data_IF_535024057781
#
_entry.id   IF_535024057781
#
_cell.length_a   1.000
_cell.length_b   1.000
_cell.length_c   1.000
_cell.angle_alpha   90.00
_cell.angle_beta   90.00
_cell.angle_gamma   90.00
#
_symmetry.space_group_name_H-M   'P 1'
#
loop_
_entity.id
_entity.type
_entity.pdbx_description
1 polymer ?
#
# COMPACT_ATOMS: atom_id res chain seq x y z
N UNK A 1 -7.82 14.87 18.27
CA UNK A 1 -6.81 13.78 17.25
C UNK A 1 -5.65 13.10 17.67
N UNK A 2 -5.39 12.21 16.95
CA UNK A 2 -4.40 11.67 17.57
C UNK A 2 -3.00 11.81 16.59
N UNK A 3 -3.25 13.04 15.64
CA UNK A 3 -1.87 13.08 15.11
C UNK A 3 -0.51 13.94 16.67
N UNK A 4 -0.60 14.33 17.15
CA UNK A 4 0.45 14.49 18.28
C UNK A 4 1.17 13.00 18.68
N UNK A 5 -0.14 11.75 18.75
CA UNK A 5 0.86 10.61 18.64
C UNK A 5 1.79 9.91 17.64
N UNK A 6 1.40 10.48 16.53
CA UNK A 6 1.73 9.98 14.97
C UNK A 6 3.24 10.52 15.25
N UNK A 7 3.57 12.30 15.03
CA UNK A 7 4.17 13.57 15.23
C UNK A 7 5.73 12.04 15.86
N UNK A 8 5.25 12.02 17.03
CA UNK A 8 6.02 11.33 18.68
C UNK A 8 6.52 10.34 17.85
N UNK A 9 5.50 9.54 17.49
CA UNK A 9 6.00 7.97 17.15
C UNK A 9 6.81 8.48 15.71
N UNK A 10 6.60 9.33 15.00
CA UNK A 10 7.75 9.37 13.69
C UNK A 10 9.18 10.26 14.40
N UNK A 11 9.08 10.88 14.99
CA UNK A 11 10.22 11.16 15.45
C UNK A 11 11.14 10.24 16.20
N UNK A 12 10.18 9.45 16.93
CA UNK A 12 10.85 7.96 17.74
C UNK A 12 11.63 7.21 16.53
N UNK A 13 11.52 6.84 15.45
CA UNK A 13 11.51 6.20 14.22
C UNK A 13 12.07 6.79 13.63
N UNK A 14 12.28 7.83 13.76
CA UNK A 14 13.43 8.49 12.34
C UNK A 14 15.23 8.80 13.02
N UNK A 15 15.27 8.02 14.17
CA UNK A 15 16.55 8.00 14.81
C UNK A 15 17.36 6.50 14.34
N UNK A 16 15.88 6.00 14.52
CA UNK A 16 16.21 3.91 13.86
C UNK A 16 16.66 4.58 12.70
N UNK A 17 18.18 3.34 12.19
CA UNK A 17 18.43 2.99 10.59
C UNK A 17 17.47 1.62 10.56
N UNK A 18 16.81 1.73 10.06
CA UNK A 18 15.49 1.18 9.65
C UNK A 18 16.05 0.59 7.85
N UNK A 19 16.37 -0.24 7.72
CA UNK A 19 16.79 -0.70 6.21
C UNK A 19 15.30 -0.89 4.73
N UNK A 20 14.63 -1.27 5.56
CA UNK A 20 13.19 -1.38 4.81
C UNK A 20 11.81 -0.95 5.97
N UNK A 21 11.44 -0.32 5.17
CA UNK A 21 9.66 -0.06 5.39
C UNK A 21 8.79 -0.47 4.19
N UNK A 22 7.42 -1.91 4.91
CA UNK A 22 6.88 -2.25 4.15
C UNK A 22 5.41 -2.04 4.95
N UNK A 23 4.74 -0.89 4.02
CA UNK A 23 3.54 -0.70 4.41
C UNK A 23 2.34 -1.91 3.91
N UNK A 24 1.64 -2.92 4.78
CA UNK A 24 0.75 -3.79 4.51
C UNK A 24 -0.79 -2.77 5.39
N UNK A 25 -0.58 -1.85 5.79
CA UNK A 25 -2.38 -1.34 6.39
C UNK A 25 -3.03 -1.67 5.42
N UNK A 26 -4.20 -1.83 5.53
CA UNK A 26 -6.03 -1.97 4.88
C UNK A 26 -6.90 -1.21 6.13
N UNK A 27 -7.87 -0.70 5.93
CA UNK A 27 -8.61 -0.36 6.51
C UNK A 27 -9.80 -0.27 5.43
N UNK A 28 -10.48 -0.83 5.68
CA UNK A 28 -12.42 -1.18 4.94
C UNK A 28 -13.11 -0.93 5.68
N UNK A 29 -14.15 0.08 5.44
CA UNK A 29 -15.25 0.54 5.92
C UNK A 29 -16.61 -0.50 6.33
N UNK A 30 -16.59 -1.19 4.93
CA UNK A 30 -17.51 -1.61 4.26
C UNK A 30 -19.12 -0.53 4.06
N UNK A 31 -18.61 0.71 3.76
CA UNK A 31 -20.18 1.93 3.40
C UNK A 31 -20.08 2.15 1.77
N UNK A 32 -21.63 1.92 1.48
CA UNK A 32 -21.94 2.21 0.13
C UNK A 32 -21.53 3.39 -0.35
N UNK A 33 -21.19 3.96 -1.41
CA UNK A 33 -20.77 5.08 -2.20
C UNK A 33 -22.05 5.74 -1.38
N UNK A 34 -23.23 5.40 -1.80
CA UNK A 34 -24.16 6.60 -1.76
C UNK A 34 -24.35 6.71 -0.11
N UNK A 35 -24.21 6.06 0.50
CA UNK A 35 -24.11 6.24 2.23
C UNK A 35 -22.98 6.59 2.58
N UNK A 36 -21.94 6.78 2.41
CA UNK A 36 -20.69 6.93 2.96
C UNK A 36 -20.91 8.78 3.47
N UNK A 37 -20.67 8.94 4.72
CA UNK A 37 -20.24 10.24 4.91
C UNK A 37 -18.71 10.76 4.89
N UNK A 38 -18.37 11.96 5.10
CA UNK A 38 -17.21 12.54 4.69
C UNK A 38 -16.29 11.95 5.68
N UNK A 39 -16.94 11.69 7.23
CA UNK A 39 -16.02 11.41 8.42
C UNK A 39 -15.26 10.01 7.78
N UNK A 40 -15.85 9.10 6.99
CA UNK A 40 -15.63 7.63 6.80
C UNK A 40 -14.65 7.42 5.89
N UNK A 41 -14.72 8.64 4.80
CA UNK A 41 -13.92 8.85 3.86
C UNK A 41 -12.72 9.49 4.41
N UNK A 42 -12.41 10.62 5.15
CA UNK A 42 -11.52 10.92 5.78
C UNK A 42 -10.94 9.91 6.80
N UNK A 43 -11.55 9.14 6.92
CA UNK A 43 -11.19 7.82 8.32
C UNK A 43 -9.89 7.19 7.32
N UNK A 44 -10.83 6.59 6.10
CA UNK A 44 -10.36 5.79 5.24
C UNK A 44 -8.37 6.32 4.30
N UNK A 45 -9.03 7.75 4.47
CA UNK A 45 -7.82 8.11 3.17
C UNK A 45 -6.92 8.55 4.74
N UNK A 46 -6.48 8.95 5.92
CA UNK A 46 -6.00 8.87 6.83
C UNK A 46 -5.50 7.36 7.10
N UNK A 47 -5.82 6.54 7.66
CA UNK A 47 -5.44 4.87 7.51
C UNK A 47 -4.62 4.63 6.74
N UNK A 48 -4.98 4.42 5.31
CA UNK A 48 -4.71 3.75 3.84
C UNK A 48 -3.51 5.31 3.86
N UNK A 49 -3.49 5.60 3.82
CA UNK A 49 -3.13 7.31 3.11
C UNK A 49 -1.61 7.86 3.73
N UNK A 50 -2.57 8.86 4.71
CA UNK A 50 -1.73 9.84 5.50
C UNK A 50 -0.56 8.68 6.27
N UNK A 51 -1.33 7.60 7.19
CA UNK A 51 -0.56 7.39 8.15
C UNK A 51 0.67 6.79 7.35
N UNK A 52 0.79 6.36 6.47
CA UNK A 52 1.67 5.29 6.03
C UNK A 52 2.77 6.10 4.98
N UNK A 53 2.37 7.19 4.58
CA UNK A 53 2.96 8.33 4.11
C UNK A 53 3.70 9.47 5.23
N UNK A 54 3.63 9.82 6.08
CA UNK A 54 4.20 10.22 6.85
C UNK A 54 5.11 9.31 8.25
N UNK A 55 4.59 8.04 7.93
CA UNK A 55 5.87 7.11 8.57
C UNK A 55 6.94 6.84 7.89
N UNK A 56 6.65 6.90 6.44
CA UNK A 56 7.64 6.47 5.56
C UNK A 56 8.73 7.87 5.39
N UNK A 57 7.80 8.97 5.26
CA UNK A 57 8.82 10.12 5.21
C UNK A 57 9.61 10.14 6.49
N UNK A 58 9.05 10.15 7.77
CA UNK A 58 10.44 10.27 8.64
C UNK A 58 11.31 9.25 8.25
N UNK A 59 11.76 8.10 7.76
CA UNK A 59 12.59 7.20 7.62
C UNK A 59 13.42 7.83 6.55
N UNK A 60 12.65 8.18 5.77
CA UNK A 60 14.01 8.79 4.69
C UNK A 60 15.05 9.45 4.92
N UNK A 61 15.24 10.09 5.48
CA UNK A 61 16.59 11.00 5.75
C UNK A 61 17.47 10.04 6.17
N UNK A 62 17.30 9.02 7.49
CA UNK A 62 17.89 8.51 7.76
C UNK A 62 18.53 7.27 7.02
N UNK A 63 17.62 6.72 6.10
CA UNK A 63 17.77 5.91 4.99
C UNK A 63 18.83 6.39 4.10
N UNK A 64 18.38 7.65 3.44
CA UNK A 64 19.68 8.41 2.40
C UNK A 64 20.78 8.85 3.15
N UNK A 65 21.16 9.29 4.36
CA UNK A 65 22.13 9.01 4.92
C UNK A 65 23.06 7.93 5.16
N UNK A 66 22.26 6.66 5.24
CA UNK A 66 23.26 5.14 5.50
C UNK A 66 23.63 4.91 3.57
N UNK A 67 22.97 5.40 2.53
CA UNK A 67 23.07 4.89 1.19
C UNK A 67 22.07 3.83 1.01
N UNK A 68 21.14 3.24 2.20
CA UNK A 68 20.45 2.33 1.60
C UNK A 68 18.99 2.19 2.28
N UNK A 69 18.02 2.26 1.43
CA UNK A 69 16.50 1.87 1.84
C UNK A 69 15.52 1.28 0.77
N UNK A 70 14.64 0.53 1.49
CA UNK A 70 13.83 -0.16 0.65
C UNK A 70 12.14 0.28 1.03
N UNK A 71 11.48 0.89 0.29
CA UNK A 71 10.29 1.38 0.92
C UNK A 71 9.17 0.64 0.04
N UNK A 72 8.31 -0.16 0.39
CA UNK A 72 7.06 -0.64 -0.45
C UNK A 72 5.66 -0.56 0.73
N UNK A 73 5.28 0.36 -0.43
CA UNK A 73 3.52 0.69 -0.25
C UNK A 73 3.03 -0.95 -0.77
N UNK A 74 1.74 -1.33 -0.11
CA UNK A 74 0.92 -2.50 -0.65
C UNK A 74 -0.12 -1.61 -1.10
N UNK A 75 -0.37 -1.68 -2.21
CA UNK A 75 -2.44 -0.52 -3.04
C UNK A 75 -2.60 -1.97 -3.30
N UNK A 76 -4.04 -2.26 -3.95
CA UNK A 76 -4.95 -2.74 -4.70
C UNK A 76 -5.27 -2.35 -5.68
N UNK A 77 -5.66 -3.82 -6.64
CA UNK A 77 -6.44 -3.80 -8.04
C UNK A 77 -7.35 -3.18 -8.08
N UNK A 78 -8.23 -2.63 -6.91
CA UNK A 78 -9.25 -2.26 -7.13
C UNK A 78 -8.91 -0.58 -7.16
N UNK A 79 -7.66 -0.02 -7.24
CA UNK A 79 -7.65 1.23 -7.83
C UNK A 79 -7.62 1.76 -9.49
N UNK A 80 -7.47 0.00 -10.14
CA UNK A 80 -7.41 0.19 -11.44
C UNK A 80 -8.81 -0.20 -12.34
N UNK A 81 -9.68 -0.10 -11.37
CA UNK A 81 -11.31 -0.85 -12.01
C UNK A 81 -11.86 -0.17 -10.63
N UNK A 82 -11.86 1.29 -9.85
CA UNK A 82 -12.45 2.37 -9.15
C UNK A 82 -12.91 1.76 -7.91
N UNK A 83 -12.82 0.47 -7.90
CA UNK A 83 -13.23 -0.42 -7.01
C UNK A 83 -14.77 -1.09 -7.45
N UNK A 84 -15.64 -1.81 -6.13
CA UNK A 84 -16.81 -1.47 -5.68
C UNK A 84 -17.98 -0.28 -5.35
N UNK A 85 -19.10 -0.80 -5.18
CA UNK A 85 -19.75 -0.02 -4.22
C UNK A 85 -19.99 0.26 -2.74
N UNK A 86 -18.94 -1.24 -2.22
CA UNK A 86 -18.83 -1.03 -0.86
C UNK A 86 -17.25 -1.05 -0.91
N UNK A 87 -16.31 -0.72 -1.24
CA UNK A 87 -15.00 -0.30 -1.79
C UNK A 87 -14.59 0.75 -1.91
N UNK A 88 -15.27 1.84 -2.25
CA UNK A 88 -15.07 2.73 -2.70
C UNK A 88 -13.79 3.89 -2.17
N UNK A 89 -14.36 3.82 -0.52
CA UNK A 89 -13.60 4.72 0.20
C UNK A 89 -12.06 4.20 0.53
N UNK A 90 -11.91 2.48 -0.10
CA UNK A 90 -10.68 2.07 0.20
C UNK A 90 -10.07 2.10 -0.94
N UNK A 91 -10.46 2.36 -2.20
CA UNK A 91 -9.97 2.36 -3.20
C UNK A 91 -9.26 3.55 -3.89
N UNK A 92 -9.94 4.33 -3.53
CA UNK A 92 -9.79 6.10 -3.25
C UNK A 92 -8.62 6.51 -2.83
N UNK A 93 -9.10 5.64 -1.18
CA UNK A 93 -7.28 5.71 -0.54
C UNK A 93 -6.77 5.32 -1.19
N UNK A 94 -6.42 4.24 -1.32
CA UNK A 94 -5.33 3.79 -1.72
C UNK A 94 -4.64 3.99 -3.43
N UNK A 95 -5.35 4.42 -4.47
CA UNK A 95 -5.40 5.37 -5.32
C UNK A 95 -4.44 6.65 -4.56
N UNK A 96 -4.81 7.46 -4.23
CA UNK A 96 -3.81 8.29 -2.88
C UNK A 96 -2.45 8.22 -2.81
N UNK A 97 -2.81 6.32 -2.20
CA UNK A 97 -1.30 6.07 -1.67
C UNK A 97 -0.36 5.84 -2.77
N UNK A 98 -0.68 5.86 -4.17
CA UNK A 98 0.22 5.30 -5.12
C UNK A 98 0.76 6.85 -5.95
N UNK A 99 0.47 7.83 -5.59
CA UNK A 99 1.19 8.90 -5.93
C UNK A 99 2.99 8.73 -5.56
N UNK A 100 3.86 9.07 -6.31
CA UNK A 100 5.44 9.39 -6.45
C UNK A 100 5.55 11.21 -6.63
N UNK A 101 5.86 11.45 -5.20
CA UNK A 101 6.71 12.22 -4.74
C UNK A 101 7.83 12.60 -5.90
N UNK A 102 8.27 13.95 -6.78
CA UNK A 102 9.52 14.25 -7.01
C UNK A 102 10.64 14.19 -6.53
N UNK A 103 10.43 14.21 -5.30
CA UNK A 103 11.74 13.96 -4.60
C UNK A 103 12.48 12.20 -4.18
N UNK A 104 11.21 11.26 -4.41
CA UNK A 104 11.64 9.83 -4.36
C UNK A 104 13.38 9.78 -5.89
N UNK A 105 12.81 10.48 -6.63
CA UNK A 105 13.84 10.58 -7.80
C UNK A 105 15.85 10.90 -7.22
N UNK A 106 15.31 11.81 -6.31
CA UNK A 106 16.45 12.27 -5.90
C UNK A 106 16.97 11.35 -4.60
N UNK A 107 16.20 10.31 -4.00
CA UNK A 107 16.60 9.57 -3.04
C UNK A 107 16.95 8.74 -3.64
N UNK A 108 16.71 7.49 -4.95
CA UNK A 108 17.30 6.52 -5.44
C UNK A 108 18.45 6.70 -6.10
N UNK A 109 19.07 7.96 -6.09
CA UNK A 109 20.60 8.03 -6.28
C UNK A 109 21.32 7.95 -5.18
N UNK A 110 20.63 7.62 -3.52
CA UNK A 110 20.97 7.54 -2.29
C UNK A 110 20.57 5.94 -2.02
N UNK A 111 20.23 5.08 -3.19
CA UNK A 111 20.18 3.72 -3.04
C UNK A 111 18.90 3.67 -2.29
N UNK A 112 18.21 4.57 -2.42
CA UNK A 112 16.97 4.73 -1.70
C UNK A 112 15.70 4.33 -1.94
N UNK A 113 15.08 3.09 -2.45
CA UNK A 113 14.42 2.88 -3.36
C UNK A 113 12.94 2.91 -3.07
N UNK A 114 11.85 3.26 -4.09
CA UNK A 114 10.36 3.53 -3.51
C UNK A 114 9.58 2.80 -4.63
N UNK A 115 8.87 1.88 -4.23
CA UNK A 115 7.89 1.40 -4.69
C UNK A 115 6.43 0.96 -4.38
N UNK A 116 5.53 0.64 -5.01
CA UNK A 116 4.01 0.17 -4.90
C UNK A 116 3.80 -0.85 -5.52
N UNK A 117 3.22 -1.85 -4.72
CA UNK A 117 2.75 -3.53 -5.16
C UNK A 117 0.96 -2.97 -5.16
N UNK A 118 0.56 -3.31 -5.94
CA UNK A 118 -0.59 -3.49 -6.59
C UNK A 118 -1.04 -4.83 -6.60
N UNK A 119 -1.60 -5.04 -5.54
CA UNK A 119 -1.99 -6.48 -5.26
C UNK A 119 -3.13 -6.89 -5.60
N UNK A 120 -3.68 -7.78 -6.53
CA UNK A 120 -4.95 -8.57 -7.00
C UNK A 120 -5.64 -9.01 -5.67
N UNK A 121 -6.11 -10.20 -5.81
CA UNK A 121 -7.26 -10.90 -4.89
C UNK A 121 -6.89 -12.34 -4.36
N UNK A 122 -6.26 -11.80 -2.82
CA UNK A 122 -5.62 -13.14 -2.41
C UNK A 122 -6.49 -13.35 -1.11
N UNK A 123 -6.62 -14.84 -0.47
CA UNK A 123 -7.09 -15.29 0.79
C UNK A 123 -6.66 -15.07 1.33
N UNK A 124 -7.20 -14.05 2.23
CA UNK A 124 -7.23 -13.08 3.47
C UNK A 124 -8.24 -12.75 4.15
N UNK A 125 -8.11 -12.43 5.41
CA UNK A 125 -9.15 -12.10 6.41
C UNK A 125 -9.75 -10.73 5.93
N UNK A 126 -8.95 -9.98 5.03
CA UNK A 126 -9.63 -8.26 4.68
C UNK A 126 -10.74 -8.81 3.32
N UNK A 127 -9.99 -10.27 2.32
CA UNK A 127 -11.32 -9.93 1.72
C UNK A 127 -12.30 -10.80 2.01
N UNK A 128 -12.54 -11.61 2.86
CA UNK A 128 -13.48 -12.21 3.56
C UNK A 128 -14.35 -10.78 4.41
N UNK A 129 -13.92 -9.95 5.18
CA UNK A 129 -14.79 -8.56 5.28
C UNK A 129 -15.53 -8.13 4.33
N UNK A 130 -15.20 -7.79 3.06
CA UNK A 130 -16.07 -6.73 2.02
C UNK A 130 -17.38 -7.51 1.66
N UNK A 131 -18.20 -6.71 1.82
CA UNK A 131 -19.76 -6.88 1.87
C UNK A 131 -20.09 -6.73 0.28
N UNK A 132 -21.44 -7.96 0.50
CA UNK A 132 -21.93 -7.59 -1.10
C UNK A 132 -21.15 -8.42 -2.43
N UNK A 133 -19.85 -9.11 -1.67
CA UNK A 133 -18.81 -9.96 -2.87
C UNK A 133 -19.36 -11.52 -2.94
N UNK A 134 -19.41 -11.79 -4.19
CA UNK A 134 -19.71 -12.95 -4.73
C UNK A 134 -18.18 -13.64 -5.20
N UNK A 135 -17.53 -14.05 -4.67
CA UNK A 135 -15.83 -14.56 -4.46
C UNK A 135 -15.82 -15.92 -5.61
N UNK A 136 -17.14 -16.61 -5.95
CA UNK A 136 -16.85 -17.25 -7.31
C UNK A 136 -17.09 -16.50 -8.32
N UNK A 137 -17.85 -15.38 -8.30
CA UNK A 137 -18.28 -14.34 -9.55
C UNK A 137 -16.91 -13.28 -9.62
N UNK A 138 -15.93 -13.22 -8.60
CA UNK A 138 -14.93 -12.34 -8.91
C UNK A 138 -13.80 -12.91 -9.59
N UNK A 139 -13.83 -14.38 -8.38
CA UNK A 139 -12.69 -15.16 -9.26
C UNK A 139 -12.50 -15.18 -10.66
N UNK A 140 -13.64 -15.67 -11.23
CA UNK A 140 -14.39 -15.99 -12.87
C UNK A 140 -13.31 -14.67 -13.62
N UNK A 141 -13.64 -13.62 -12.93
CA UNK A 141 -12.70 -12.29 -13.23
C UNK A 141 -11.42 -12.15 -13.43
N UNK A 142 -10.61 -12.98 -12.77
CA UNK A 142 -9.21 -13.02 -12.90
C UNK A 142 -9.25 -13.78 -13.86
N UNK A 143 -8.26 -13.31 -15.24
CA UNK A 143 -7.57 -14.36 -16.30
C UNK A 143 -6.85 -16.14 -15.28
N UNK A 144 -6.31 -15.91 -14.63
CA UNK A 144 -5.46 -17.15 -13.81
C UNK A 144 -6.49 -17.97 -13.26
N UNK A 145 -8.34 -17.69 -13.10
CA UNK A 145 -9.48 -18.18 -12.50
C UNK A 145 -8.93 -18.75 -11.09
N UNK A 146 -8.11 -17.83 -10.25
CA UNK A 146 -8.01 -18.31 -8.68
C UNK A 146 -7.61 -17.33 -8.60
N UNK A 147 -7.48 -16.67 -6.56
CA UNK A 147 -7.28 -16.38 -6.17
C UNK A 147 -5.84 -16.29 -5.72
N UNK A 148 -4.82 -15.73 -5.47
CA UNK A 148 -3.07 -16.07 -4.88
C UNK A 148 -3.67 -16.56 -3.82
N UNK A 149 -2.24 -16.86 -3.24
CA UNK A 149 -1.47 -17.26 -2.37
C UNK A 149 -0.90 -16.17 -1.71
N UNK A 150 -1.15 -15.71 -0.06
CA UNK A 150 -0.19 -15.03 0.18
C UNK A 150 1.36 -15.32 0.33
N UNK A 151 1.55 -16.51 0.16
CA UNK A 151 3.00 -16.54 -0.33
C UNK A 151 3.33 -16.00 -1.24
N UNK A 152 2.66 -15.98 -2.23
CA UNK A 152 2.93 -15.80 -3.74
C UNK A 152 3.27 -14.26 -3.33
N UNK A 153 2.26 -13.27 -2.96
CA UNK A 153 3.04 -12.51 -2.26
C UNK A 153 3.68 -12.18 -1.98
N UNK A 154 3.63 -12.62 -0.77
CA UNK A 154 5.00 -12.46 -0.03
C UNK A 154 6.31 -12.32 -0.70
N UNK A 155 6.74 -13.27 -1.28
CA UNK A 155 7.81 -13.80 -2.05
C UNK A 155 7.94 -12.07 -2.91
N UNK A 156 7.24 -11.80 -4.29
CA UNK A 156 7.32 -10.39 -4.02
C UNK A 156 7.95 -9.19 -3.63
N UNK A 157 7.62 -9.16 -2.63
CA UNK A 157 7.32 -8.29 -0.88
C UNK A 157 8.85 -8.58 -0.92
N UNK A 158 8.99 -9.47 -0.47
CA UNK A 158 10.67 -9.83 0.18
C UNK A 158 11.71 -8.85 -0.67
N UNK A 159 11.52 -9.75 -2.41
CA UNK A 159 12.04 -8.95 -3.31
C UNK A 159 12.38 -7.58 -3.29
N UNK A 160 11.46 -6.87 -3.27
CA UNK A 160 11.16 -6.00 -3.60
C UNK A 160 11.67 -4.64 -2.10
N UNK A 161 11.42 -5.13 -1.31
CA UNK A 161 11.86 -4.79 0.09
C UNK A 161 13.18 -5.18 0.47
N UNK A 162 14.19 -5.95 -0.28
CA UNK A 162 15.31 -6.49 0.13
C UNK A 162 16.50 -5.83 -0.73
N UNK A 163 17.71 -6.06 -0.33
CA UNK A 163 18.76 -6.00 -0.52
C UNK A 163 19.14 -6.36 -2.47
N UNK A 164 18.21 -7.59 -2.41
CA UNK A 164 17.72 -7.92 -4.06
C UNK A 164 17.01 -7.23 -5.16
N UNK A 165 16.35 -6.19 -4.93
CA UNK A 165 15.98 -5.19 -5.38
C UNK A 165 17.04 -3.69 -5.22
N UNK A 166 18.27 -4.45 -6.55
CA UNK A 166 18.94 -3.20 -7.34
C UNK A 166 18.93 -2.04 -8.02
N UNK A 167 17.59 -2.09 -8.84
CA UNK A 167 17.56 -1.06 -9.77
C UNK A 167 15.98 -0.80 -9.88
N UNK A 168 14.60 -1.76 -9.22
CA UNK A 168 13.17 -0.72 -9.27
C UNK A 168 12.72 0.19 -8.60
N UNK A 169 12.86 1.33 -9.19
CA UNK A 169 12.49 2.41 -7.99
C UNK A 169 11.58 3.18 -9.26
N UNK A 170 10.45 3.97 -8.48
CA UNK A 170 9.10 4.43 -8.77
C UNK A 170 7.85 4.36 -9.53
N UNK A 171 7.83 2.55 -9.14
CA UNK A 171 7.22 1.78 -9.94
C UNK A 171 5.96 1.14 -9.64
N UNK A 172 4.85 1.57 -9.86
CA UNK A 172 3.97 0.68 -9.46
C UNK A 172 3.24 -0.84 -10.21
N UNK A 173 4.04 -1.58 -9.46
CA UNK A 173 4.32 -2.87 -9.99
C UNK A 173 2.93 -3.96 -9.97
N UNK A 174 1.96 -4.45 -10.39
CA UNK A 174 0.76 -5.40 -10.53
C UNK A 174 1.04 -6.89 -10.21
N UNK A 175 0.34 -7.31 -9.43
CA UNK A 175 0.68 -8.85 -9.23
C UNK A 175 -0.62 -9.06 -8.81
N UNK A 176 -1.77 -9.66 -9.63
CA UNK A 176 -2.96 -9.66 -9.69
C UNK A 176 -3.57 -10.88 -10.72
N UNK A 177 -2.85 -11.99 -11.44
CA UNK A 177 -3.23 -13.11 -11.96
C UNK A 177 -3.80 -12.84 -13.47
N UNK A 178 -2.95 -11.14 -13.93
CA UNK A 178 -3.76 -11.34 -15.62
C UNK A 178 -4.40 -9.92 -15.27
N UNK A 179 -5.00 -9.27 -14.03
CA UNK A 179 -5.80 -8.28 -14.19
C UNK A 179 -5.34 -6.82 -14.56
#
# INVERSE_FOLDING_TARGET
SNFNKLDVFCKKISKIGFHSYINLVGYLDNKSFFNSKLNETVKSLKINTLLPIFIQRSLLKKMSKQNFGRILNISSIGVKYGGSEFTFNYSFAKHALEYFPSIYKKLAKRNVLINILRVGVVNTKLLRKVKGKNIRKRVKLIPMQRMAKAKEISKMIYNLSSEKNTYISGEVITIAGGE
#
